data_IF_843637271032
#
_entry.id   IF_843637271032
#
_cell.length_a   1.000
_cell.length_b   1.000
_cell.length_c   1.000
_cell.angle_alpha   90.00
_cell.angle_beta   90.00
_cell.angle_gamma   90.00
#
_symmetry.space_group_name_H-M   'P 1'
#
loop_
_entity.id
_entity.type
_entity.pdbx_description
1 polymer ?
#
# COMPACT_ATOMS: atom_id res chain seq x y z
N UNK A 1 -16.08 -23.42 -19.26
CA UNK A 1 -15.45 -23.92 -17.44
C UNK A 1 -14.35 -22.69 -17.92
N UNK A 2 -13.65 -23.02 -18.98
CA UNK A 2 -12.51 -22.23 -19.36
C UNK A 2 -12.09 -20.67 -19.21
N UNK A 3 -13.10 -20.21 -19.30
CA UNK A 3 -13.97 -18.98 -19.33
C UNK A 3 -13.77 -18.44 -18.02
N UNK A 4 -13.55 -19.29 -16.66
CA UNK A 4 -13.74 -18.86 -15.49
C UNK A 4 -12.50 -18.12 -14.95
N UNK A 5 -11.75 -18.98 -15.37
CA UNK A 5 -9.75 -18.78 -15.46
C UNK A 5 -9.55 -17.48 -15.85
N UNK A 6 -10.19 -17.52 -17.29
CA UNK A 6 -9.78 -16.40 -17.94
C UNK A 6 -10.27 -15.10 -17.25
N UNK A 7 -11.27 -14.91 -16.46
CA UNK A 7 -11.82 -14.17 -15.98
C UNK A 7 -11.10 -13.32 -14.74
N UNK A 8 -11.12 -14.38 -14.11
CA UNK A 8 -10.45 -14.79 -12.83
C UNK A 8 -8.91 -13.82 -12.97
N UNK A 9 -8.23 -14.07 -14.02
CA UNK A 9 -6.79 -13.67 -14.06
C UNK A 9 -6.66 -11.81 -14.65
N UNK A 10 -7.94 -11.53 -14.99
CA UNK A 10 -7.58 -10.07 -15.36
C UNK A 10 -7.60 -8.94 -13.99
N UNK A 11 -7.98 -9.49 -13.12
CA UNK A 11 -7.52 -8.64 -11.93
C UNK A 11 -6.50 -7.59 -11.82
N UNK A 12 -5.97 -6.35 -11.78
CA UNK A 12 -5.11 -5.88 -11.96
C UNK A 12 -4.11 -6.38 -10.95
N UNK A 13 -4.43 -6.73 -9.59
CA UNK A 13 -3.73 -6.80 -8.88
C UNK A 13 -2.95 -8.40 -8.60
N UNK A 14 -3.08 -9.19 -10.03
CA UNK A 14 -2.78 -10.78 -10.26
C UNK A 14 -1.38 -10.22 -10.49
N UNK A 15 -0.43 -9.40 -11.46
CA UNK A 15 0.76 -8.79 -11.33
C UNK A 15 1.38 -8.84 -10.24
N UNK A 16 1.03 -8.63 -9.29
CA UNK A 16 1.64 -8.34 -8.01
C UNK A 16 1.40 -9.23 -6.91
N UNK A 17 0.66 -10.02 -6.85
CA UNK A 17 0.56 -11.01 -5.51
C UNK A 17 1.75 -12.19 -5.70
N UNK A 18 1.91 -12.29 -4.94
CA UNK A 18 3.60 -13.25 -4.35
C UNK A 18 4.51 -12.55 -4.75
N UNK A 19 5.14 -11.78 -4.73
CA UNK A 19 6.19 -10.63 -4.77
C UNK A 19 6.91 -10.91 -3.86
N UNK A 20 8.07 -11.10 -3.80
CA UNK A 20 8.88 -11.27 -2.45
C UNK A 20 9.53 -10.03 -1.37
N UNK A 21 8.92 -10.28 -0.48
CA UNK A 21 9.52 -9.37 0.39
C UNK A 21 10.98 -9.39 0.68
N UNK A 22 11.57 -8.13 0.25
CA UNK A 22 13.15 -8.35 -0.12
C UNK A 22 13.70 -6.99 0.49
N UNK A 23 14.32 -7.19 2.18
CA UNK A 23 14.72 -6.39 2.81
C UNK A 23 15.56 -5.06 1.77
N UNK A 24 15.16 -3.88 2.50
CA UNK A 24 15.86 -2.60 1.42
C UNK A 24 15.16 -2.12 0.39
N UNK A 25 14.98 -3.41 -0.29
CA UNK A 25 14.52 -2.76 -1.86
C UNK A 25 13.18 -3.02 -2.17
N UNK A 26 12.39 -3.97 -1.11
CA UNK A 26 11.22 -4.50 -1.85
C UNK A 26 10.52 -4.54 -0.62
N UNK A 27 10.17 -3.39 0.38
CA UNK A 27 9.46 -3.52 1.96
C UNK A 27 8.48 -3.12 1.28
N UNK A 28 7.19 -2.79 2.34
CA UNK A 28 6.05 -2.53 2.11
C UNK A 28 5.56 -1.32 1.45
N UNK A 29 6.45 -0.16 1.83
CA UNK A 29 6.45 0.91 1.06
C UNK A 29 7.38 1.17 -0.20
N UNK A 30 8.32 0.02 -0.64
CA UNK A 30 9.12 0.05 -1.86
C UNK A 30 7.75 -0.73 -3.22
N UNK A 31 6.90 -1.45 -2.26
CA UNK A 31 5.83 -2.37 -3.15
C UNK A 31 4.93 -1.39 -3.31
N UNK A 32 4.33 -0.61 -2.30
CA UNK A 32 3.00 0.46 -2.59
C UNK A 32 3.87 1.34 -3.81
N UNK A 33 4.80 1.96 -3.20
CA UNK A 33 5.29 2.99 -4.73
C UNK A 33 5.45 2.31 -6.00
N UNK A 34 5.40 0.64 -6.26
CA UNK A 34 5.86 0.09 -7.38
C UNK A 34 4.00 0.27 -7.69
N UNK A 35 3.45 -0.37 -7.42
CA UNK A 35 2.01 -0.07 -7.59
C UNK A 35 1.34 1.02 -7.83
N UNK A 36 1.27 1.84 -6.78
CA UNK A 36 1.46 2.90 -7.61
C UNK A 36 1.56 4.06 -8.79
N UNK A 37 3.30 3.53 -9.21
CA UNK A 37 3.59 4.07 -10.58
C UNK A 37 2.70 3.44 -11.60
N UNK A 38 2.67 1.76 -11.30
CA UNK A 38 2.58 1.34 -12.84
C UNK A 38 1.19 1.44 -12.92
N UNK A 39 0.09 1.08 -11.73
CA UNK A 39 -1.49 1.03 -12.01
C UNK A 39 -2.14 2.65 -11.67
N UNK A 40 -1.32 3.44 -10.96
CA UNK A 40 -2.48 4.67 -10.84
C UNK A 40 -1.46 5.49 -11.95
N UNK A 41 -0.31 6.00 -11.97
CA UNK A 41 0.58 6.96 -12.87
C UNK A 41 0.88 8.04 -11.77
N UNK A 42 1.06 7.80 -10.80
CA UNK A 42 1.92 8.55 -9.55
C UNK A 42 3.33 8.42 -8.97
N UNK A 43 3.87 9.12 -8.81
CA UNK A 43 5.50 8.92 -8.55
C UNK A 43 5.42 8.70 -6.89
N UNK A 44 5.87 8.03 -6.06
CA UNK A 44 6.34 8.20 -4.85
C UNK A 44 7.46 7.88 -4.45
N UNK A 45 7.91 8.40 -3.44
CA UNK A 45 9.49 7.88 -3.70
C UNK A 45 9.12 6.76 -2.38
N UNK A 46 10.52 6.06 -2.92
CA UNK A 46 10.61 4.65 -1.85
C UNK A 46 11.32 4.68 -1.20
N UNK A 47 11.39 4.97 0.32
CA UNK A 47 12.37 5.15 1.31
C UNK A 47 13.76 4.48 0.58
N UNK A 48 14.82 4.80 1.71
CA UNK A 48 16.37 4.04 1.38
C UNK A 48 16.27 2.67 1.77
N UNK A 49 17.27 2.17 1.43
CA UNK A 49 17.56 0.75 2.23
C UNK A 49 17.88 0.89 3.47
N UNK A 50 16.87 -0.13 4.38
CA UNK A 50 16.78 -0.01 5.70
C UNK A 50 16.30 -1.46 6.28
N UNK A 51 16.36 -1.89 7.19
CA UNK A 51 15.58 -2.95 7.72
C UNK A 51 14.94 -2.33 9.36
N UNK A 52 14.96 -1.23 9.69
CA UNK A 52 14.23 -0.26 10.82
C UNK A 52 13.26 0.29 10.52
N UNK A 53 12.10 -0.33 11.66
CA UNK A 53 10.78 0.29 11.80
C UNK A 53 10.47 1.66 12.01
N UNK A 54 12.12 1.97 12.62
CA UNK A 54 12.27 3.59 13.10
C UNK A 54 11.86 4.23 11.81
N UNK A 55 12.91 4.02 11.06
CA UNK A 55 13.09 4.60 9.83
C UNK A 55 12.00 4.63 8.88
N UNK A 56 11.28 2.98 8.89
CA UNK A 56 9.88 2.84 8.29
C UNK A 56 9.17 4.26 8.55
N UNK A 57 9.04 4.30 9.90
CA UNK A 57 7.91 5.35 10.47
C UNK A 57 8.18 6.68 10.05
N UNK A 58 9.37 7.10 10.05
CA UNK A 58 9.79 8.20 9.67
C UNK A 58 9.82 8.88 8.12
N UNK A 59 9.60 7.78 7.25
CA UNK A 59 10.03 7.91 5.98
C UNK A 59 8.14 8.14 6.11
N UNK A 60 7.37 7.29 6.60
CA UNK A 60 5.67 7.32 5.98
C UNK A 60 5.87 8.86 6.56
N UNK A 61 5.85 9.18 7.85
CA UNK A 61 5.32 10.62 8.10
C UNK A 61 5.62 11.22 7.37
N UNK A 62 7.03 11.69 7.08
CA UNK A 62 7.68 12.52 6.01
C UNK A 62 6.69 12.51 4.74
N UNK A 63 6.50 11.62 4.13
CA UNK A 63 5.25 11.57 2.83
C UNK A 63 4.12 11.87 3.26
N UNK A 64 3.46 11.48 4.07
CA UNK A 64 2.26 12.17 4.23
C UNK A 64 2.07 13.54 4.62
N UNK A 65 3.20 14.20 5.24
CA UNK A 65 3.33 15.92 5.10
C UNK A 65 3.15 16.55 3.98
N UNK A 66 3.49 15.72 2.76
CA UNK A 66 2.98 16.39 1.85
C UNK A 66 1.78 16.65 0.94
N UNK A 67 1.55 17.59 0.22
CA UNK A 67 -0.07 17.93 0.32
C UNK A 67 -0.52 17.60 -0.53
N UNK A 68 0.10 16.71 -1.28
CA UNK A 68 -0.31 15.74 -2.60
C UNK A 68 -1.49 14.47 -2.12
N UNK A 69 -0.81 14.35 -0.12
CA UNK A 69 -1.47 13.21 0.48
C UNK A 69 -3.17 13.60 1.19
N UNK A 70 -4.26 13.33 0.49
CA UNK A 70 -5.00 13.87 1.58
C UNK A 70 -5.86 12.54 2.04
N UNK A 71 -6.02 13.19 3.68
CA UNK A 71 -6.82 11.79 4.45
C UNK A 71 -8.03 11.41 3.63
N UNK A 72 -8.82 10.67 3.70
CA UNK A 72 -10.29 10.18 3.67
C UNK A 72 -10.59 9.49 4.02
N UNK A 73 -12.04 9.40 4.96
CA UNK A 73 -12.78 8.46 5.59
C UNK A 73 -12.82 7.55 4.66
N UNK A 74 -13.64 7.13 3.45
CA UNK A 74 -13.70 6.30 2.39
C UNK A 74 -12.75 6.22 1.50
N UNK A 75 -12.18 4.80 1.73
CA UNK A 75 -11.21 4.39 0.99
C UNK A 75 -11.84 4.28 -0.31
N UNK A 76 -11.17 4.77 -1.55
CA UNK A 76 -11.50 3.98 -2.99
C UNK A 76 -10.05 3.23 -3.51
N UNK A 77 -10.25 3.05 -4.92
CA UNK A 77 -9.39 1.89 -5.14
C UNK A 77 -7.63 2.91 -5.97
N UNK A 78 -6.81 1.91 -5.19
CA UNK A 78 -5.60 2.80 -5.18
C UNK A 78 -4.67 3.67 -3.78
N UNK A 79 -6.04 4.23 -2.87
CA UNK A 79 -5.94 4.71 -1.85
C UNK A 79 -4.90 4.17 -0.94
N UNK A 80 -3.91 4.99 -0.14
CA UNK A 80 -3.27 4.03 0.61
C UNK A 80 -3.50 4.05 1.93
N UNK A 81 -3.42 3.06 3.06
CA UNK A 81 -3.74 2.32 3.62
C UNK A 81 -2.86 2.36 4.85
N UNK A 82 -2.30 2.94 5.56
CA UNK A 82 -1.49 3.52 6.71
C UNK A 82 -1.97 2.58 7.73
N UNK A 83 -0.97 1.81 8.45
CA UNK A 83 -1.58 1.17 9.22
C UNK A 83 -0.48 0.76 10.57
N UNK A 84 -0.70 0.44 11.81
CA UNK A 84 -0.23 0.34 12.90
C UNK A 84 0.87 -0.99 12.74
N UNK A 85 1.85 -1.25 13.30
CA UNK A 85 2.36 -2.63 13.38
C UNK A 85 3.06 -2.66 15.03
N UNK A 86 2.32 -3.46 15.92
CA UNK A 86 2.70 -2.96 17.10
C UNK A 86 2.32 -1.71 17.83
N UNK A 87 2.95 -1.20 18.30
CA UNK A 87 2.93 0.64 18.38
C UNK A 87 3.93 1.41 17.52
N UNK A 88 3.82 1.30 16.76
CA UNK A 88 4.54 2.28 15.42
C UNK A 88 3.65 2.47 14.02
N UNK A 89 3.21 3.32 13.94
CA UNK A 89 2.89 3.74 12.21
C UNK A 89 3.92 3.36 11.43
N UNK A 90 3.81 2.47 10.76
CA UNK A 90 4.98 1.96 9.62
C UNK A 90 4.93 0.84 8.64
N UNK A 91 3.47 0.99 8.62
CA UNK A 91 3.03 -0.05 7.52
C UNK A 91 2.16 0.68 6.55
N UNK A 92 2.06 0.00 5.42
CA UNK A 92 1.69 0.73 4.43
C UNK A 92 1.22 -0.24 3.15
N UNK A 93 -0.64 -0.45 2.80
CA UNK A 93 -0.58 -0.95 1.46
C UNK A 93 -1.66 -0.06 1.15
N UNK A 94 -2.22 -0.49 -0.16
CA UNK A 94 -3.17 -0.38 -1.11
C UNK A 94 -4.31 -0.46 -1.15
N UNK A 95 -5.65 0.44 -1.00
CA UNK A 95 -6.93 -0.18 -1.19
C UNK A 95 -6.96 -0.74 -2.51
N UNK A 96 -7.68 -1.83 -2.54
CA UNK A 96 -8.47 -2.74 -3.51
C UNK A 96 -9.64 -2.89 -2.72
N UNK A 97 -10.83 -2.18 -3.75
CA UNK A 97 -12.10 -2.25 -3.55
C UNK A 97 -12.59 -3.92 -3.65
N UNK A 98 -13.83 -4.03 -3.50
CA UNK A 98 -14.32 -3.93 -2.00
C UNK A 98 -13.66 -4.64 -0.94
N UNK A 99 -12.85 -3.66 -0.25
CA UNK A 99 -12.79 -3.80 1.41
C UNK A 99 -11.61 -4.87 1.56
N UNK A 100 -10.30 -4.70 0.74
CA UNK A 100 -9.10 -5.41 0.49
C UNK A 100 -7.86 -4.54 0.66
N UNK A 101 -6.83 -4.84 0.98
CA UNK A 101 -5.62 -4.17 1.25
C UNK A 101 -4.38 -5.15 0.37
N UNK A 102 -3.85 -4.50 -0.59
CA UNK A 102 -2.91 -5.07 -1.03
C UNK A 102 -1.60 -4.71 -0.66
N UNK A 103 -0.59 -5.45 0.17
CA UNK A 103 0.29 -4.95 0.69
C UNK A 103 1.69 -5.82 0.85
N UNK A 104 2.49 -5.95 1.01
CA UNK A 104 3.63 -6.95 1.44
C UNK A 104 3.95 -7.08 2.66
N UNK A 105 4.55 -8.15 3.30
CA UNK A 105 4.77 -8.34 4.68
C UNK A 105 6.03 -9.06 4.57
N UNK A 106 6.04 -9.06 5.92
CA UNK A 106 7.79 -9.75 5.66
C UNK A 106 7.50 -11.90 6.11
N UNK A 107 6.64 -11.84 6.37
CA UNK A 107 6.47 -13.28 6.52
C UNK A 107 5.69 -13.66 5.12
N UNK A 108 5.16 -13.03 4.37
CA UNK A 108 3.99 -13.96 3.25
C UNK A 108 4.59 -13.03 1.48
N UNK A 109 5.19 -11.87 1.66
CA UNK A 109 5.27 -11.12 0.23
C UNK A 109 4.32 -10.08 0.49
N UNK A 110 4.01 -10.20 -0.84
CA UNK A 110 2.83 -9.41 -1.69
C UNK A 110 1.65 -9.89 -1.13
N UNK A 111 0.61 -9.80 -0.78
CA UNK A 111 -0.71 -10.33 -0.10
C UNK A 111 -1.79 -9.42 -0.27
N UNK A 112 -2.81 -9.74 -0.99
CA UNK A 112 -4.44 -9.20 -0.90
C UNK A 112 -5.25 -9.56 0.23
N UNK A 113 -5.79 -9.01 1.26
CA UNK A 113 -5.70 -9.07 2.55
C UNK A 113 -6.78 -8.76 3.10
N UNK A 114 -8.24 -9.21 3.12
CA UNK A 114 -9.30 -8.32 3.42
C UNK A 114 -8.98 -7.72 4.84
N UNK A 115 -9.93 -6.53 4.62
CA UNK A 115 -9.45 -5.62 5.90
C UNK A 115 -9.86 -5.65 7.56
N UNK A 116 -10.68 -7.01 7.02
CA UNK A 116 -11.12 -7.45 8.47
C UNK A 116 -10.22 -8.55 9.40
N UNK A 117 -9.39 -9.12 8.16
CA UNK A 117 -8.39 -9.82 8.66
C UNK A 117 -7.10 -8.84 9.14
N UNK A 118 -6.98 -7.54 9.06
CA UNK A 118 -5.69 -7.03 9.59
C UNK A 118 -5.53 -7.32 11.00
N UNK A 119 -6.27 -7.13 11.46
CA UNK A 119 -6.05 -6.82 12.91
C UNK A 119 -5.28 -8.44 13.60
N UNK A 120 -5.86 -9.86 13.26
CA UNK A 120 -5.45 -10.73 13.69
C UNK A 120 -4.11 -11.46 13.40
N UNK A 121 -3.88 -10.41 12.20
CA UNK A 121 -2.48 -10.70 11.68
C UNK A 121 -1.27 -9.82 11.91
N UNK A 122 -1.60 -8.69 13.06
CA UNK A 122 -1.06 -7.93 13.75
C UNK A 122 -1.17 -6.54 13.06
N UNK A 123 -1.90 -5.98 12.09
CA UNK A 123 -1.81 -4.33 11.53
C UNK A 123 -3.13 -3.55 11.96
N UNK A 124 -3.40 -3.06 12.33
CA UNK A 124 -4.34 -2.08 12.46
C UNK A 124 -4.59 -0.52 11.52
N UNK A 125 -5.62 -0.61 11.30
CA UNK A 125 -5.50 0.55 10.22
C UNK A 125 -5.07 2.14 10.88
N UNK A 126 -4.56 3.06 10.56
CA UNK A 126 -4.24 4.50 11.28
C UNK A 126 -5.02 4.96 10.16
N UNK A 127 -5.22 5.42 9.16
CA UNK A 127 -5.30 6.07 7.92
C UNK A 127 -6.07 5.42 6.60
N UNK A 128 -6.58 6.15 5.68
CA UNK A 128 -6.85 6.27 4.66
C UNK A 128 -6.47 7.38 3.83
N UNK A 129 -5.72 7.59 2.37
CA UNK A 129 -5.15 8.75 2.11
C UNK A 129 -4.89 8.51 0.66
N UNK A 130 -5.61 9.69 0.13
CA UNK A 130 -5.63 9.84 -1.24
C UNK A 130 -4.46 10.60 -1.72
N UNK A 131 -3.66 10.39 -3.30
CA UNK A 131 -3.16 11.35 -3.69
C UNK A 131 -3.60 12.31 -4.59
N UNK A 132 -3.46 13.46 -5.08
CA UNK A 132 -4.34 14.57 -5.59
C UNK A 132 -3.25 15.33 -5.94
N UNK A 133 -2.97 14.75 -6.88
CA UNK A 133 -1.86 15.07 -7.54
C UNK A 133 -1.87 16.98 -8.63
N UNK A 134 -3.12 16.14 -8.94
CA UNK A 134 -4.05 17.28 -10.25
C UNK A 134 -4.52 18.45 -9.55
N UNK A 135 -5.42 18.41 -8.20
CA UNK A 135 -5.57 19.26 -7.48
C UNK A 135 -4.25 19.94 -7.12
N UNK A 136 -3.48 19.66 -6.74
CA UNK A 136 -1.94 20.50 -6.47
C UNK A 136 -1.73 21.32 -8.34
N UNK A 137 -1.87 20.70 -9.18
CA UNK A 137 -1.53 21.32 -10.11
C UNK A 137 -2.24 22.29 -10.59
N UNK A 138 -3.65 22.28 -10.01
CA UNK A 138 -5.14 23.11 -10.72
C UNK A 138 -4.61 24.59 -9.81
N UNK A 139 -3.81 24.17 -8.49
CA UNK A 139 -3.89 25.27 -7.96
C UNK A 139 -2.39 26.00 -8.35
#
# INVERSE_FOLDING_TARGET
MAQVAVVSASHWTQAYLGLPYIMGVGECAHRAALVWRQEFGFEVEPPPAHGDMTVAQRHIEAELAKPEWCRVRRPMEGDAVVMWKGNRVCHVGVWVAPGHVLHCTRKDGMVLTPVEDLEPQGFRVFGYFRWQEQVAMAA
#
